data_IF_599162832004
#
_entry.id   IF_599162832004
#
_cell.length_a   1.000
_cell.length_b   1.000
_cell.length_c   1.000
_cell.angle_alpha   90.00
_cell.angle_beta   90.00
_cell.angle_gamma   90.00
#
_symmetry.space_group_name_H-M   'P 1'
#
loop_
_entity.id
_entity.type
_entity.pdbx_description
1 polymer ?
#
# COMPACT_ATOMS: atom_id res chain seq x y z
N UNK A 1 21.49 6.18 27.03
CA UNK A 1 21.99 7.11 25.93
C UNK A 1 22.33 6.71 24.78
N UNK A 2 22.63 5.79 24.37
CA UNK A 2 23.15 4.61 22.84
C UNK A 2 21.53 4.74 22.43
N UNK A 3 20.99 3.75 22.98
CA UNK A 3 19.27 3.37 22.25
C UNK A 3 18.43 5.04 21.62
N UNK A 4 18.91 5.95 22.56
CA UNK A 4 18.02 7.63 21.85
C UNK A 4 19.27 8.13 20.62
N UNK A 5 20.58 8.08 20.85
CA UNK A 5 21.06 8.63 19.96
C UNK A 5 20.55 7.85 18.18
N UNK A 6 20.41 6.13 18.35
CA UNK A 6 20.13 5.58 17.35
C UNK A 6 18.69 6.12 16.65
N UNK A 7 17.82 6.08 17.75
CA UNK A 7 16.70 6.67 17.46
C UNK A 7 16.76 7.90 16.48
N UNK A 8 17.32 8.94 17.21
CA UNK A 8 17.86 10.26 16.57
C UNK A 8 18.06 10.00 14.99
N UNK A 9 19.34 9.06 15.03
CA UNK A 9 20.00 8.99 13.62
C UNK A 9 19.03 8.53 12.87
N UNK A 10 18.18 7.13 13.20
CA UNK A 10 16.80 6.70 12.43
C UNK A 10 15.79 7.63 11.92
N UNK A 11 15.27 8.65 12.89
CA UNK A 11 14.70 9.83 12.72
C UNK A 11 14.71 10.48 11.49
N UNK A 12 16.19 11.03 11.43
CA UNK A 12 16.74 11.79 10.55
C UNK A 12 17.22 10.99 9.11
N UNK A 13 17.22 9.86 9.32
CA UNK A 13 17.79 9.09 7.99
C UNK A 13 16.47 9.09 7.42
N UNK A 14 15.33 8.45 7.75
CA UNK A 14 13.65 7.84 7.36
C UNK A 14 13.33 9.63 7.03
N UNK A 15 13.79 10.49 7.51
CA UNK A 15 12.94 11.77 7.27
C UNK A 15 13.27 12.07 5.91
N UNK A 16 14.96 12.46 6.05
CA UNK A 16 15.57 12.82 4.56
C UNK A 16 15.76 11.64 4.07
N UNK A 17 15.77 10.51 3.58
CA UNK A 17 15.84 9.41 2.52
C UNK A 17 13.94 9.14 1.77
N UNK A 18 12.97 9.32 3.15
CA UNK A 18 11.54 9.38 2.51
C UNK A 18 11.42 10.97 1.74
N UNK A 19 12.28 11.97 1.59
CA UNK A 19 11.97 13.17 1.18
C UNK A 19 12.60 13.23 -0.02
N UNK A 20 14.22 12.44 -0.43
CA UNK A 20 14.78 11.96 -1.48
C UNK A 20 13.97 11.37 -2.26
N UNK A 21 13.43 10.15 -1.47
CA UNK A 21 12.76 9.10 -2.38
C UNK A 21 11.37 9.42 -3.45
N UNK A 22 10.68 10.13 -2.02
CA UNK A 22 8.86 11.15 -2.86
C UNK A 22 9.46 12.14 -4.25
N UNK A 23 10.46 12.65 -4.47
CA UNK A 23 10.89 13.84 -4.99
C UNK A 23 11.44 13.11 -6.41
N UNK A 24 12.43 11.89 -6.31
CA UNK A 24 12.97 11.03 -7.70
C UNK A 24 12.06 11.15 -8.53
N UNK A 25 10.73 10.51 -9.10
CA UNK A 25 9.93 10.67 -9.50
C UNK A 25 9.76 11.42 -10.62
N UNK A 26 9.91 13.09 -10.33
CA UNK A 26 10.09 14.34 -11.19
C UNK A 26 10.83 14.22 -12.61
N UNK A 27 11.96 13.30 -12.05
CA UNK A 27 13.11 13.02 -12.96
C UNK A 27 13.40 11.70 -13.86
N UNK A 28 12.19 11.01 -13.56
CA UNK A 28 12.82 9.69 -14.36
C UNK A 28 11.60 9.27 -14.79
N UNK A 29 10.30 9.65 -14.48
CA UNK A 29 8.98 9.75 -15.09
C UNK A 29 9.16 9.00 -16.69
N UNK A 30 9.63 9.45 -17.14
CA UNK A 30 10.05 9.27 -19.00
C UNK A 30 9.95 7.97 -19.42
N UNK A 31 10.76 6.81 -19.23
CA UNK A 31 10.93 5.65 -20.21
C UNK A 31 10.63 4.54 -19.59
N UNK A 32 10.47 3.87 -20.24
CA UNK A 32 9.89 2.10 -20.34
C UNK A 32 10.74 1.32 -19.30
N UNK A 33 11.69 1.53 -19.56
CA UNK A 33 12.50 0.83 -18.32
C UNK A 33 12.78 1.65 -17.06
N UNK A 34 12.13 2.75 -16.21
CA UNK A 34 11.80 3.28 -15.67
C UNK A 34 10.39 2.38 -14.85
N UNK A 35 9.90 2.80 -16.01
CA UNK A 35 7.83 1.57 -15.87
C UNK A 35 8.07 0.49 -15.11
N UNK A 36 8.65 -0.19 -16.04
CA UNK A 36 9.23 -1.90 -15.24
C UNK A 36 10.16 -1.77 -14.13
N UNK A 37 11.31 -0.87 -13.62
CA UNK A 37 11.95 -1.20 -12.05
C UNK A 37 10.82 -0.69 -11.59
N UNK A 38 9.99 0.27 -11.67
CA UNK A 38 9.15 0.37 -10.85
C UNK A 38 8.36 -0.85 -10.32
N UNK A 39 7.19 -1.14 -10.90
CA UNK A 39 6.84 -2.29 -10.94
C UNK A 39 7.07 -4.09 -10.62
N UNK A 40 8.46 -4.20 -10.92
CA UNK A 40 9.12 -5.24 -10.10
C UNK A 40 9.45 -4.44 -8.68
N UNK A 41 10.20 -3.41 -8.35
CA UNK A 41 10.71 -2.59 -7.21
C UNK A 41 9.20 -3.21 -5.94
N UNK A 42 7.57 -2.40 -6.48
CA UNK A 42 6.77 -2.69 -5.98
C UNK A 42 6.43 -4.31 -5.27
N UNK A 43 6.76 -5.09 -6.28
CA UNK A 43 6.52 -6.56 -6.20
C UNK A 43 7.35 -7.08 -5.15
N UNK A 44 9.12 -6.67 -5.33
CA UNK A 44 10.18 -7.10 -4.19
C UNK A 44 9.42 -6.35 -2.74
N UNK A 45 9.10 -5.16 -2.80
CA UNK A 45 8.80 -4.62 -1.25
C UNK A 45 7.66 -5.46 -0.53
N UNK A 46 6.94 -5.97 -1.71
CA UNK A 46 5.30 -6.47 -1.12
C UNK A 46 6.31 -8.20 -0.53
N UNK A 47 6.90 -8.65 -1.02
CA UNK A 47 7.70 -9.63 -0.27
C UNK A 47 8.24 -9.65 0.66
N UNK A 48 9.27 -8.29 0.75
CA UNK A 48 10.01 -7.84 1.75
C UNK A 48 8.74 -7.96 3.26
N UNK A 49 7.46 -6.96 2.68
CA UNK A 49 6.52 -7.06 3.77
C UNK A 49 6.18 -7.81 5.19
N UNK A 50 5.72 -8.78 3.36
CA UNK A 50 5.71 -10.47 4.39
C UNK A 50 6.44 -11.16 4.71
N UNK A 51 7.89 -11.01 4.77
CA UNK A 51 8.66 -11.61 5.63
C UNK A 51 8.78 -10.87 6.91
N UNK A 52 9.00 -9.29 6.91
CA UNK A 52 9.36 -8.61 8.08
C UNK A 52 8.06 -9.04 8.65
N UNK A 53 6.65 -9.35 8.30
CA UNK A 53 5.68 -9.40 9.44
C UNK A 53 5.44 -10.63 9.59
N UNK A 54 5.79 -12.22 8.80
CA UNK A 54 5.55 -13.20 9.00
C UNK A 54 7.30 -13.27 10.23
N UNK A 55 8.23 -13.52 9.72
CA UNK A 55 9.51 -13.49 10.61
C UNK A 55 9.63 -12.84 11.93
N UNK A 56 9.58 -11.51 11.79
CA UNK A 56 10.20 -11.00 12.83
C UNK A 56 9.60 -10.12 13.58
N UNK A 57 8.02 -9.55 13.11
CA UNK A 57 7.02 -8.93 14.01
C UNK A 57 6.02 -9.47 14.55
N UNK A 58 5.66 -10.62 13.90
CA UNK A 58 4.88 -11.65 14.46
C UNK A 58 5.26 -12.31 15.37
N UNK A 59 6.37 -13.12 15.11
CA UNK A 59 7.28 -13.95 16.40
C UNK A 59 7.28 -12.75 17.97
N UNK A 60 7.67 -11.76 17.41
CA UNK A 60 8.43 -10.63 18.69
C UNK A 60 7.32 -10.24 19.52
N UNK A 61 6.00 -10.01 18.83
CA UNK A 61 4.88 -9.68 19.17
C UNK A 61 3.88 -10.76 20.03
N UNK A 62 4.65 -11.74 19.64
CA UNK A 62 3.82 -13.16 20.38
C UNK A 62 4.35 -13.74 21.38
N UNK A 63 5.93 -13.28 21.76
CA UNK A 63 6.33 -13.41 22.75
C UNK A 63 6.14 -12.19 24.12
N UNK A 64 5.58 -11.02 23.63
CA UNK A 64 5.37 -9.54 24.49
C UNK A 64 3.80 -10.00 25.12
N UNK A 65 3.21 -10.57 24.02
CA UNK A 65 1.47 -11.01 24.67
C UNK A 65 1.84 -12.68 25.02
N UNK A 66 2.59 -13.20 25.73
CA UNK A 66 2.41 -14.40 25.87
C UNK A 66 1.35 -14.67 27.21
N UNK A 67 0.77 -13.94 28.25
CA UNK A 67 0.21 -13.74 29.26
C UNK A 67 -0.93 -14.48 29.10
N UNK A 68 -1.76 -14.53 27.49
CA UNK A 68 -2.88 -15.37 27.40
C UNK A 68 -2.71 -16.56 26.11
N UNK A 69 -3.47 -17.49 27.10
CA UNK A 69 -3.73 -18.96 26.55
C UNK A 69 -4.25 -19.11 24.79
N UNK A 70 -4.57 -17.47 24.54
CA UNK A 70 -5.57 -17.11 23.53
C UNK A 70 -4.60 -16.55 22.45
N UNK A 71 -4.03 -16.75 20.82
CA UNK A 71 -2.91 -16.06 19.93
C UNK A 71 -3.73 -14.73 20.00
N UNK A 72 -3.67 -13.79 20.48
CA UNK A 72 -3.56 -12.41 20.66
C UNK A 72 -2.91 -11.47 19.91
N UNK A 73 -1.62 -12.23 19.32
CA UNK A 73 -0.83 -11.51 18.13
C UNK A 73 -1.73 -11.43 17.28
N UNK A 74 -2.35 -12.82 16.72
CA UNK A 74 -2.76 -12.85 15.56
C UNK A 74 -4.25 -11.90 15.54
N UNK A 75 -4.87 -11.88 16.57
CA UNK A 75 -5.82 -11.52 16.52
C UNK A 75 -6.25 -10.05 16.12
N UNK A 76 -5.19 -8.83 16.94
CA UNK A 76 -4.81 -7.95 17.26
C UNK A 76 -4.09 -7.46 15.24
N UNK A 77 -3.64 -8.38 14.92
CA UNK A 77 -3.15 -8.27 13.40
C UNK A 77 -3.95 -8.10 12.76
N UNK A 78 -5.20 -9.01 12.79
CA UNK A 78 -6.24 -9.35 11.81
C UNK A 78 -7.16 -7.98 12.28
N UNK A 79 -7.60 -7.56 12.99
CA UNK A 79 -8.30 -6.30 13.70
C UNK A 79 -7.82 -4.90 12.47
N UNK A 80 -6.04 -4.93 13.24
CA UNK A 80 -5.45 -4.01 12.61
C UNK A 80 -5.30 -4.22 10.52
N UNK A 81 -5.76 -5.62 10.04
CA UNK A 81 -5.88 -5.40 8.80
C UNK A 81 -7.31 -4.99 8.21
N UNK A 82 -8.11 -5.58 8.73
CA UNK A 82 -9.40 -5.00 9.09
C UNK A 82 -9.98 -3.32 9.21
N UNK A 83 -9.13 -2.59 9.83
CA UNK A 83 -9.09 -1.52 10.35
C UNK A 83 -8.22 -0.80 9.00
N UNK A 84 -7.26 -0.67 8.41
CA UNK A 84 -6.79 -0.67 7.40
C UNK A 84 -8.04 -0.97 6.29
N UNK A 85 -8.43 -2.14 5.86
CA UNK A 85 -9.02 -2.20 5.06
C UNK A 85 -10.60 -1.33 4.73
N UNK A 86 -10.81 -0.99 6.58
CA UNK A 86 -12.31 0.13 6.87
C UNK A 86 -11.61 1.39 6.23
N UNK A 87 -10.96 1.75 6.81
CA UNK A 87 -9.83 3.03 6.23
C UNK A 87 -10.09 3.50 4.68
N UNK A 88 -9.37 2.41 4.28
CA UNK A 88 -9.41 2.91 2.92
C UNK A 88 -10.67 2.79 2.06
N UNK A 89 -11.35 1.57 2.34
CA UNK A 89 -12.48 0.90 1.24
C UNK A 89 -13.81 1.59 1.80
N UNK A 90 -13.52 1.85 2.81
CA UNK A 90 -15.48 1.88 3.42
C UNK A 90 -15.62 3.16 3.96
N UNK A 91 -14.31 4.15 4.63
CA UNK A 91 -14.33 5.03 5.26
C UNK A 91 -14.12 6.24 4.68
N UNK A 92 -13.17 6.04 3.33
CA UNK A 92 -13.11 6.89 2.55
C UNK A 92 -13.22 6.56 1.06
N UNK A 93 -13.89 5.68 0.62
CA UNK A 93 -14.72 4.97 -0.72
C UNK A 93 -15.87 6.20 -0.25
N UNK A 94 -15.92 7.89 -0.28
CA UNK A 94 -17.41 8.39 -1.01
C UNK A 94 -17.86 7.79 -1.80
N UNK A 95 -18.95 8.01 -1.75
CA UNK A 95 -20.43 7.23 -2.44
C UNK A 95 -20.44 8.50 -3.57
N UNK A 96 -19.81 7.66 -4.75
CA UNK A 96 -19.95 8.57 -6.21
C UNK A 96 -20.07 6.88 -7.02
N UNK A 97 -20.26 6.07 -6.77
CA UNK A 97 -20.60 4.84 -7.13
C UNK A 97 -22.23 4.17 -7.54
N UNK A 98 -23.01 4.95 -6.68
CA UNK A 98 -24.84 4.67 -6.64
C UNK A 98 -25.16 5.86 -7.41
N UNK A 99 -24.52 6.81 -7.95
CA UNK A 99 -25.88 7.62 -8.44
C UNK A 99 -26.80 6.56 -9.43
N UNK A 100 -27.81 5.96 -9.04
CA UNK A 100 -28.57 5.25 -9.30
C UNK A 100 -29.86 6.56 -9.92
N UNK A 101 -30.17 6.53 -11.32
CA UNK A 101 -31.25 7.24 -12.11
C UNK A 101 -31.60 8.57 -12.14
N UNK A 102 -31.25 8.94 -13.45
CA UNK A 102 -32.04 9.86 -14.28
C UNK A 102 -32.49 9.60 -15.87
N UNK A 103 -33.62 9.06 -15.81
CA UNK A 103 -34.28 9.09 -17.06
C UNK A 103 -33.32 8.35 -18.47
N UNK A 104 -33.48 7.39 -19.00
CA UNK A 104 -33.31 6.91 -20.25
C UNK A 104 -34.73 6.29 -20.54
N UNK A 105 -35.20 7.79 -21.02
CA UNK A 105 -36.76 7.21 -21.54
C UNK A 105 -35.86 7.64 -23.16
N UNK A 106 -36.53 6.20 -24.19
CA UNK A 106 -36.48 6.19 -25.43
C UNK A 106 -34.89 6.54 -26.36
N UNK A 107 -34.86 5.36 -26.53
CA UNK A 107 -34.34 5.00 -28.16
C UNK A 107 -33.94 3.36 -28.16
N UNK A 108 -34.95 2.66 -28.83
CA UNK A 108 -34.60 1.20 -29.66
C UNK A 108 -34.32 0.03 -28.86
N UNK A 109 -34.44 -1.03 -29.33
CA UNK A 109 -35.69 -1.65 -30.18
C UNK A 109 -35.24 -3.22 -29.27
N UNK A 110 -36.59 -3.51 -29.49
CA UNK A 110 -36.65 -5.33 -29.47
C UNK A 110 -36.22 -5.93 -30.41
N UNK A 111 -35.59 -7.06 -29.83
CA UNK A 111 -35.41 -8.64 -30.50
C UNK A 111 -35.05 -9.66 -29.52
N UNK A 112 -36.13 -10.71 -29.48
CA UNK A 112 -36.11 -11.88 -28.52
C UNK A 112 -34.79 -12.93 -29.29
N UNK A 113 -34.52 -13.49 -27.81
CA UNK A 113 -33.99 -14.80 -28.01
C UNK A 113 -33.33 -15.13 -26.67
N UNK A 114 -33.84 -15.85 -25.84
CA UNK A 114 -33.57 -16.85 -24.77
C UNK A 114 -32.18 -17.09 -24.11
N UNK A 115 -32.01 -17.04 -22.87
CA UNK A 115 -31.81 -18.14 -22.02
C UNK A 115 -30.19 -17.24 -21.28
N UNK A 116 -30.97 -16.92 -19.70
CA UNK A 116 -30.22 -17.27 -18.65
C UNK A 116 -28.87 -17.36 -18.29
N UNK A 117 -28.04 -16.06 -18.02
CA UNK A 117 -27.24 -16.14 -17.19
C UNK A 117 -26.67 -14.70 -17.01
N UNK A 118 -27.92 -14.00 -16.30
CA UNK A 118 -28.09 -12.40 -15.94
C UNK A 118 -27.16 -12.39 -14.81
N UNK A 119 -26.84 -13.36 -13.87
CA UNK A 119 -26.42 -13.14 -12.49
C UNK A 119 -24.50 -12.71 -12.89
N UNK A 120 -24.50 -13.86 -13.26
CA UNK A 120 -23.13 -14.03 -13.44
C UNK A 120 -22.42 -13.29 -14.18
N UNK A 121 -22.80 -12.91 -15.00
CA UNK A 121 -22.38 -11.61 -16.39
C UNK A 121 -22.32 -10.26 -15.70
N UNK A 122 -23.51 -9.90 -14.54
CA UNK A 122 -23.59 -8.60 -13.58
C UNK A 122 -22.36 -8.72 -13.14
N UNK A 123 -21.84 -9.78 -12.38
CA UNK A 123 -21.02 -10.47 -11.07
C UNK A 123 -19.44 -10.07 -12.00
N UNK A 124 -19.49 -10.46 -13.16
CA UNK A 124 -18.03 -10.24 -14.08
C UNK A 124 -17.72 -8.97 -14.28
N UNK A 125 -19.03 -8.11 -14.68
CA UNK A 125 -19.24 -6.77 -14.77
C UNK A 125 -18.65 -5.58 -13.64
N UNK A 126 -19.20 -6.19 -12.42
CA UNK A 126 -18.88 -5.64 -11.29
C UNK A 126 -17.38 -5.71 -10.70
N UNK A 127 -16.95 -7.11 -10.73
CA UNK A 127 -15.61 -7.00 -10.81
C UNK A 127 -14.60 -6.83 -11.91
N UNK A 128 -14.95 -6.53 -12.99
CA UNK A 128 -14.29 -5.89 -14.26
C UNK A 128 -14.12 -4.44 -14.08
N UNK A 129 -15.15 -3.83 -13.14
CA UNK A 129 -15.11 -2.26 -13.48
C UNK A 129 -14.33 -1.32 -12.65
N UNK A 130 -13.65 -2.29 -11.56
CA UNK A 130 -12.64 -2.08 -10.67
C UNK A 130 -10.96 -2.10 -11.50
N UNK A 131 -11.00 -2.94 -11.86
CA UNK A 131 -9.89 -3.60 -12.96
C UNK A 131 -9.32 -3.20 -14.00
N UNK A 132 -10.55 -2.85 -14.80
CA UNK A 132 -10.39 -2.07 -16.26
C UNK A 132 -10.23 -0.63 -16.51
N UNK A 133 -10.98 0.61 -14.98
CA UNK A 133 -10.67 1.59 -14.93
C UNK A 133 -9.80 2.37 -14.70
N UNK A 134 -8.74 1.68 -14.13
CA UNK A 134 -7.68 1.98 -13.64
C UNK A 134 -6.82 1.94 -14.69
N UNK A 135 -6.50 1.27 -15.92
CA UNK A 135 -5.62 0.66 -17.00
C UNK A 135 -5.62 1.69 -17.91
N UNK A 136 -6.49 2.45 -17.47
CA UNK A 136 -6.98 2.92 -19.37
C UNK A 136 -6.83 4.86 -18.95
N UNK A 137 -6.64 5.22 -17.56
CA UNK A 137 -6.36 6.90 -17.62
C UNK A 137 -4.85 7.13 -17.26
N UNK A 138 -3.93 6.37 -16.76
CA UNK A 138 -2.46 6.24 -16.38
C UNK A 138 -1.67 6.12 -17.64
N UNK A 139 -1.89 5.49 -18.82
CA UNK A 139 -1.05 5.25 -19.72
C UNK A 139 -1.86 5.63 -21.02
N UNK A 140 -1.65 6.47 -21.88
CA UNK A 140 -1.82 7.27 -22.83
C UNK A 140 -1.89 6.21 -24.40
N UNK A 141 -1.75 4.89 -23.99
CA UNK A 141 -1.36 3.82 -24.93
C UNK A 141 -3.20 3.13 -25.91
N UNK A 142 -3.61 4.25 -26.43
CA UNK A 142 -4.65 3.45 -27.05
C UNK A 142 -3.97 3.21 -28.19
N UNK A 143 -3.83 1.73 -28.73
CA UNK A 143 -3.12 0.98 -29.55
C UNK A 143 -3.18 -0.34 -28.94
N UNK A 144 -3.88 -1.00 -29.67
CA UNK A 144 -4.64 -2.69 -29.36
C UNK A 144 -5.37 -3.45 -28.51
N UNK A 145 -6.03 -2.92 -28.28
CA UNK A 145 -7.45 -4.06 -27.52
C UNK A 145 -8.39 -3.98 -29.07
N UNK A 146 -7.64 -5.20 -29.77
CA UNK A 146 -8.53 -5.66 -30.76
C UNK A 146 -10.05 -6.67 -30.07
N UNK A 147 -10.84 -5.48 -30.36
CA UNK A 147 -12.73 -5.73 -29.98
C UNK A 147 -13.36 -5.40 -31.01
N UNK A 148 -13.90 -6.33 -31.61
CA UNK A 148 -14.90 -5.85 -32.53
C UNK A 148 -15.60 -4.77 -32.75
N UNK A 149 -15.42 -3.79 -32.81
CA UNK A 149 -16.46 -2.85 -33.12
C UNK A 149 -16.10 -1.41 -34.43
N UNK A 150 -16.40 -2.52 -35.44
CA UNK A 150 -16.23 -1.49 -36.56
C UNK A 150 -17.65 -0.61 -36.99
N UNK A 151 -17.80 0.53 -36.03
CA UNK A 151 -18.56 1.97 -36.87
C UNK A 151 -17.57 2.93 -36.24
N UNK A 152 -17.33 4.03 -35.99
CA UNK A 152 -16.71 5.16 -36.12
C UNK A 152 -17.81 6.13 -34.84
N UNK A 153 -17.31 5.64 -34.08
CA UNK A 153 -18.01 6.76 -32.92
C UNK A 153 -17.63 8.13 -33.34
N UNK A 154 -19.01 8.92 -33.67
CA UNK A 154 -18.84 10.43 -34.58
C UNK A 154 -18.63 11.83 -33.07
N UNK A 155 -18.64 10.99 -31.92
CA UNK A 155 -19.07 12.10 -31.18
C UNK A 155 -18.23 11.56 -29.53
N UNK A 156 -17.30 12.23 -28.66
CA UNK A 156 -16.54 11.45 -27.24
C UNK A 156 -17.75 11.51 -26.89
N UNK A 157 -17.94 10.35 -26.39
CA UNK A 157 -19.31 10.03 -25.03
C UNK A 157 -18.74 10.01 -23.73
N UNK A 158 -18.05 10.57 -23.48
CA UNK A 158 -17.08 10.74 -22.07
C UNK A 158 -16.91 12.10 -21.66
N UNK A 159 -17.20 13.01 -20.85
CA UNK A 159 -17.06 14.23 -20.54
C UNK A 159 -16.24 14.17 -19.62
N UNK A 160 -14.90 13.62 -19.87
CA UNK A 160 -14.05 13.30 -18.88
C UNK A 160 -13.94 14.58 -17.62
N UNK A 161 -14.91 14.36 -16.77
CA UNK A 161 -14.64 15.07 -14.98
C UNK A 161 -13.70 14.08 -14.45
N UNK A 162 -12.70 14.26 -14.77
CA UNK A 162 -11.04 14.23 -14.03
C UNK A 162 -10.56 14.04 -12.49
N UNK A 163 -12.17 14.19 -12.08
CA UNK A 163 -12.00 13.32 -10.31
C UNK A 163 -11.80 12.36 -9.93
N UNK A 164 -11.69 11.06 -10.64
CA UNK A 164 -11.88 9.88 -10.60
C UNK A 164 -10.25 9.48 -10.11
N UNK A 165 -9.49 9.74 -10.43
CA UNK A 165 -7.78 9.74 -10.11
C UNK A 165 -7.20 10.23 -8.62
N UNK A 166 -7.55 11.38 -8.77
CA UNK A 166 -7.43 12.39 -7.67
C UNK A 166 -7.70 11.73 -6.11
N UNK A 167 -8.61 10.68 -6.13
CA UNK A 167 -9.42 10.35 -5.16
C UNK A 167 -8.64 9.25 -4.72
N UNK A 168 -7.99 8.35 -5.66
CA UNK A 168 -7.15 7.23 -5.00
C UNK A 168 -5.79 7.69 -4.50
N UNK A 169 -5.31 8.19 -5.26
CA UNK A 169 -4.07 8.57 -5.21
C UNK A 169 -3.67 9.11 -3.50
N UNK A 170 -4.90 10.12 -3.55
CA UNK A 170 -4.64 10.59 -2.15
C UNK A 170 -5.01 9.90 -0.72
N UNK A 171 -5.87 8.67 -1.17
CA UNK A 171 -6.05 7.74 -0.07
C UNK A 171 -4.68 7.05 0.13
N UNK A 172 -4.56 6.16 -1.02
CA UNK A 172 -3.25 5.61 -0.69
C UNK A 172 -2.01 6.21 -0.14
N UNK A 173 -2.05 7.63 -0.30
CA UNK A 173 -0.89 8.38 0.65
C UNK A 173 -1.35 7.88 2.15
N UNK A 174 -2.55 8.61 2.07
CA UNK A 174 -3.07 8.56 3.66
C UNK A 174 -3.23 7.13 4.40
N UNK A 175 -3.41 6.25 3.63
CA UNK A 175 -3.11 4.89 4.26
C UNK A 175 -1.83 5.05 4.56
N UNK A 176 -0.80 4.88 3.92
CA UNK A 176 0.96 4.23 3.68
C UNK A 176 1.21 5.24 5.16
N UNK A 177 0.88 6.86 4.97
CA UNK A 177 1.08 7.95 6.45
C UNK A 177 0.32 7.33 7.25
N UNK A 178 -0.59 6.81 7.53
CA UNK A 178 -1.41 5.70 8.78
C UNK A 178 -0.39 4.56 9.35
N UNK A 179 0.16 4.05 8.49
CA UNK A 179 0.76 2.54 8.59
C UNK A 179 2.20 3.22 8.97
N UNK A 180 3.12 4.41 8.61
CA UNK A 180 4.00 5.28 8.67
C UNK A 180 3.85 5.59 9.85
N UNK A 181 3.31 6.14 11.02
CA UNK A 181 3.09 6.60 12.26
C UNK A 181 3.05 5.14 12.91
N UNK A 182 2.18 3.95 12.49
CA UNK A 182 2.27 2.78 13.75
C UNK A 182 3.83 2.31 13.96
N UNK A 183 4.31 2.46 12.49
CA UNK A 183 5.95 1.81 12.18
C UNK A 183 6.68 2.64 12.71
N UNK A 184 6.37 4.23 12.40
CA UNK A 184 7.36 4.86 14.01
C UNK A 184 7.25 4.46 15.48
N UNK A 185 5.84 4.30 15.75
CA UNK A 185 5.42 4.49 16.96
C UNK A 185 6.04 3.04 17.68
N UNK A 186 6.17 1.66 16.88
CA UNK A 186 7.00 0.67 16.76
C UNK A 186 8.80 0.57 17.31
N UNK A 187 9.30 1.35 16.59
CA UNK A 187 10.51 1.45 16.89
C UNK A 187 10.69 2.71 18.08
N UNK A 188 10.17 4.17 18.22
CA UNK A 188 9.91 4.61 19.14
C UNK A 188 9.94 3.91 20.84
N UNK A 189 8.90 2.81 20.52
CA UNK A 189 8.79 1.88 22.04
C UNK A 189 10.06 1.60 22.39
N UNK A 190 10.61 0.74 21.71
CA UNK A 190 11.59 -0.20 21.37
C UNK A 190 12.75 0.58 22.38
N UNK A 191 13.52 -0.18 23.92
CA UNK A 191 14.12 -0.09 25.00
C UNK A 191 15.53 -0.60 24.58
N UNK A 192 15.10 -1.77 24.15
CA UNK A 192 16.79 -2.19 23.98
C UNK A 192 17.38 -2.24 22.95
N UNK A 193 18.54 -1.92 22.82
CA UNK A 193 19.65 -1.22 21.50
C UNK A 193 19.74 -2.24 20.40
N UNK A 194 19.70 -3.66 20.82
CA UNK A 194 19.58 -4.88 19.47
C UNK A 194 18.00 -4.92 18.51
N UNK A 195 17.03 -4.74 19.37
CA UNK A 195 16.20 -4.67 18.76
C UNK A 195 15.77 -3.50 17.84
N UNK A 196 15.86 -2.24 18.76
CA UNK A 196 15.57 -1.01 18.08
C UNK A 196 16.43 -1.00 16.72
N UNK A 197 17.96 -1.80 16.69
CA UNK A 197 18.89 -1.67 15.42
C UNK A 197 18.24 -2.28 14.20
N UNK A 198 17.68 -3.30 14.71
CA UNK A 198 17.35 -4.34 13.48
C UNK A 198 16.64 -4.06 13.34
N UNK A 199 15.16 -4.13 13.86
CA UNK A 199 14.25 -3.05 13.37
C UNK A 199 14.09 -1.82 12.59
N UNK A 200 15.32 -1.30 13.25
CA UNK A 200 15.48 0.21 12.84
C UNK A 200 16.09 -0.01 11.06
N UNK A 201 16.66 -0.75 10.66
CA UNK A 201 17.67 -1.28 9.70
C UNK A 201 16.57 -2.50 8.45
N UNK A 202 15.71 -3.17 9.09
CA UNK A 202 14.46 -3.62 8.57
C UNK A 202 13.80 -2.24 7.73
N UNK A 203 13.41 -1.50 8.58
CA UNK A 203 12.11 -0.21 7.84
C UNK A 203 12.64 0.48 7.13
N UNK A 204 14.58 0.80 7.56
CA UNK A 204 14.81 1.34 6.25
C UNK A 204 15.13 0.91 4.88
N UNK A 205 15.28 -0.34 5.14
CA UNK A 205 15.50 -0.98 3.62
C UNK A 205 13.79 -0.82 2.42
N UNK A 206 13.07 -0.75 3.42
CA UNK A 206 11.58 -0.99 2.93
C UNK A 206 10.66 0.27 2.93
N UNK A 207 11.47 1.83 3.19
CA UNK A 207 10.79 3.08 3.76
C UNK A 207 10.89 3.85 2.42
N UNK A 208 12.73 3.46 1.46
CA UNK A 208 12.57 4.42 0.22
C UNK A 208 12.00 3.99 -0.44
N UNK A 209 11.82 2.39 -0.44
CA UNK A 209 10.78 1.60 -2.06
C UNK A 209 9.37 2.32 -1.77
N UNK A 210 8.72 2.79 -0.60
CA UNK A 210 7.20 2.55 -0.37
C UNK A 210 7.20 4.07 -0.52
N UNK A 211 8.23 5.21 -0.22
CA UNK A 211 8.54 6.62 -0.26
C UNK A 211 8.52 6.95 -1.97
N UNK A 212 9.17 6.14 -3.11
CA UNK A 212 8.91 6.11 -3.70
C UNK A 212 7.74 5.89 -4.77
N UNK A 213 6.53 4.81 -4.07
CA UNK A 213 5.59 4.60 -4.57
C UNK A 213 4.71 6.12 -4.16
N UNK A 214 4.82 6.28 -3.30
CA UNK A 214 4.14 7.35 -2.70
C UNK A 214 4.51 8.44 -3.61
N UNK A 215 5.64 9.08 -4.17
CA UNK A 215 5.97 10.16 -5.29
C UNK A 215 5.21 9.78 -6.51
N UNK A 216 5.48 8.20 -6.51
CA UNK A 216 4.91 8.10 -8.05
C UNK A 216 3.43 8.28 -8.64
N UNK A 217 2.77 7.67 -7.25
CA UNK A 217 1.49 7.86 -6.81
C UNK A 217 0.48 9.52 -6.93
N UNK A 218 1.11 9.59 -6.55
CA UNK A 218 1.20 11.63 -6.50
C UNK A 218 1.59 12.39 -6.94
N UNK A 219 2.40 11.64 -8.74
CA UNK A 219 3.41 12.78 -10.23
C UNK A 219 1.68 13.30 -10.53
N UNK A 220 1.06 12.51 -10.32
CA UNK A 220 -0.23 13.41 -11.53
C UNK A 220 -0.81 14.51 -10.37
N UNK A 221 -0.85 14.44 -9.41
CA UNK A 221 -1.55 15.43 -8.40
C UNK A 221 -1.26 16.84 -8.52
N UNK A 222 -2.27 17.97 -7.88
CA UNK A 222 -1.55 19.57 -8.62
C UNK A 222 -0.60 19.59 -7.49
N UNK A 223 0.33 20.36 -8.00
CA UNK A 223 2.05 20.12 -7.20
C UNK A 223 1.34 20.91 -5.49
N UNK A 224 0.56 21.71 -4.64
CA UNK A 224 0.16 21.95 -3.80
C UNK A 224 -0.27 20.54 -2.90
N UNK A 225 -0.93 20.17 -3.34
CA UNK A 225 -1.73 19.45 -2.72
C UNK A 225 -0.62 17.85 -2.92
N UNK A 226 0.46 17.88 -3.76
CA UNK A 226 1.30 16.67 -3.16
C UNK A 226 2.25 17.17 -2.58
N UNK A 227 2.93 18.32 -2.70
CA UNK A 227 3.59 18.72 -1.47
C UNK A 227 3.48 18.59 -0.45
N UNK A 228 2.14 18.79 -0.34
CA UNK A 228 1.26 18.64 1.48
C UNK A 228 1.38 17.25 1.55
N UNK A 229 1.02 16.28 0.92
CA UNK A 229 0.54 15.01 1.13
C UNK A 229 2.02 14.07 1.02
N UNK A 230 2.92 14.50 0.24
CA UNK A 230 4.17 13.99 0.69
C UNK A 230 5.21 14.85 2.05
N UNK A 231 4.82 15.75 2.61
CA UNK A 231 5.03 15.96 3.41
C UNK A 231 4.49 15.70 4.88
N UNK A 232 3.24 15.37 4.61
CA UNK A 232 2.50 14.51 5.91
C UNK A 232 3.06 12.99 5.79
N UNK A 233 3.30 12.38 5.31
CA UNK A 233 4.40 11.47 4.92
C UNK A 233 5.57 11.23 5.18
N UNK A 234 6.45 12.12 5.00
CA UNK A 234 7.44 12.01 5.00
C UNK A 234 7.15 12.39 6.78
N UNK A 235 6.38 13.12 7.25
CA UNK A 235 6.71 13.39 8.61
C UNK A 235 5.62 12.10 9.91
N UNK A 236 5.54 11.42 8.76
CA UNK A 236 4.79 10.00 10.12
C UNK A 236 5.29 9.53 10.83
N UNK A 237 6.53 8.47 10.36
CA UNK A 237 7.13 8.00 11.04
C UNK A 237 8.38 8.63 12.02
N UNK A 238 9.06 9.63 11.46
CA UNK A 238 9.00 10.63 12.95
C UNK A 238 8.38 11.37 13.65
N UNK A 239 6.90 11.80 13.39
CA UNK A 239 6.42 11.91 14.36
C UNK A 239 5.74 10.72 15.55
N UNK A 240 5.48 9.33 14.86
CA UNK A 240 5.33 7.80 15.46
C UNK A 240 6.65 7.79 16.16
N UNK A 241 7.71 8.06 15.91
CA UNK A 241 9.00 7.92 16.66
C UNK A 241 8.67 8.36 18.17
N UNK A 242 8.39 9.68 18.03
CA UNK A 242 8.30 10.61 19.09
C UNK A 242 7.55 10.28 19.67
N UNK A 243 6.15 10.25 19.47
CA UNK A 243 5.01 9.55 20.26
C UNK A 243 5.31 7.87 21.23
N UNK A 244 6.05 7.27 20.11
CA UNK A 244 6.38 5.68 20.28
C UNK A 244 7.62 5.85 21.66
N UNK A 245 8.72 6.71 21.63
CA UNK A 245 9.67 6.99 22.78
C UNK A 245 8.58 7.36 23.59
N UNK A 246 7.73 8.76 23.87
CA UNK A 246 6.79 8.88 24.72
C UNK A 246 6.10 7.85 25.71
N UNK A 247 5.08 7.09 25.37
CA UNK A 247 4.18 6.04 25.19
C UNK A 247 5.70 5.06 26.17
N UNK A 248 6.51 4.35 25.56
CA UNK A 248 7.60 3.59 25.87
C UNK A 248 8.75 3.76 27.45
N UNK A 249 8.01 4.85 27.52
CA UNK A 249 8.89 5.53 28.65
C UNK A 249 8.20 4.55 29.97
N UNK A 250 7.08 4.15 29.89
CA UNK A 250 6.41 2.86 31.28
C UNK A 250 7.11 1.93 31.23
N UNK A 251 7.97 1.77 30.02
CA UNK A 251 8.17 -0.04 29.87
C UNK A 251 7.02 -1.12 30.05
N UNK A 252 5.98 -0.99 29.10
CA UNK A 252 5.65 -2.28 29.06
C UNK A 252 5.39 -2.70 28.05
N UNK A 253 5.94 -3.91 28.01
CA UNK A 253 5.82 -5.19 27.10
C UNK A 253 4.40 -5.78 26.07
N UNK A 254 3.31 -5.15 26.88
CA UNK A 254 2.26 -5.56 26.39
C UNK A 254 2.03 -4.33 25.58
N UNK A 255 2.41 -3.53 25.68
CA UNK A 255 2.09 -2.23 24.81
C UNK A 255 3.04 -2.17 23.43
N UNK A 256 3.74 -2.52 23.73
CA UNK A 256 4.90 -3.27 22.98
C UNK A 256 4.60 -4.11 21.67
N UNK A 257 4.45 -5.30 22.46
CA UNK A 257 3.29 -6.16 21.64
C UNK A 257 1.98 -5.77 20.67
N UNK A 258 1.40 -4.95 21.60
CA UNK A 258 0.24 -4.64 20.36
C UNK A 258 0.55 -4.01 19.25
N UNK A 259 1.89 -3.04 19.58
CA UNK A 259 1.72 -1.79 18.38
C UNK A 259 2.55 -2.84 17.55
N UNK A 260 2.99 -3.84 17.92
CA UNK A 260 3.94 -4.89 16.93
C UNK A 260 3.08 -5.98 16.08
N UNK A 261 2.10 -5.96 16.70
CA UNK A 261 0.66 -6.55 16.13
C UNK A 261 0.02 -6.24 15.24
N UNK A 262 0.08 -4.61 15.77
CA UNK A 262 -0.51 -3.45 14.91
C UNK A 262 0.09 -3.48 13.38
N UNK A 263 1.08 -3.32 13.72
CA UNK A 263 2.33 -3.53 12.32
C UNK A 263 2.30 -4.64 11.46
N UNK A 264 2.40 -5.98 11.92
CA UNK A 264 1.55 -7.02 11.77
C UNK A 264 0.49 -6.99 10.37
N UNK A 265 -0.73 -6.48 10.85
CA UNK A 265 -2.06 -6.33 10.23
C UNK A 265 -1.75 -5.60 9.07
N UNK A 266 -0.74 -4.14 9.39
CA UNK A 266 -0.82 -3.38 8.39
C UNK A 266 0.13 -3.53 7.11
N UNK A 267 1.12 -4.56 7.58
CA UNK A 267 1.93 -5.27 6.55
C UNK A 267 1.34 -6.02 5.45
N UNK A 268 0.33 -6.90 6.41
CA UNK A 268 -0.52 -7.65 5.51
C UNK A 268 -1.39 -7.29 4.60
N UNK A 269 -1.94 -5.94 5.00
CA UNK A 269 -2.62 -5.59 4.08
C UNK A 269 -1.98 -4.59 3.38
N UNK A 270 -0.97 -4.06 3.66
CA UNK A 270 -0.26 -3.52 2.38
C UNK A 270 0.46 -4.18 1.46
N UNK A 271 0.67 -5.57 1.64
CA UNK A 271 1.67 -6.42 1.13
C UNK A 271 0.47 -7.26 0.17
N UNK A 272 -0.68 -7.74 0.37
CA UNK A 272 -1.54 -8.70 -0.34
C UNK A 272 -2.22 -7.96 -0.85
N UNK A 273 -3.17 -6.83 -0.27
CA UNK A 273 -4.08 -6.57 -0.44
C UNK A 273 -3.68 -5.11 -1.63
N UNK A 274 -2.60 -4.08 -1.26
CA UNK A 274 -2.53 -3.34 -1.93
C UNK A 274 -1.62 -3.12 -3.12
N UNK A 275 -0.74 -4.10 -2.56
CA UNK A 275 1.02 -4.21 -3.64
C UNK A 275 0.26 -5.53 -4.87
N UNK A 276 0.31 -6.68 -4.06
CA UNK A 276 -0.05 -8.20 -4.83
C UNK A 276 -1.43 -8.22 -5.78
N UNK A 277 -2.64 -7.77 -4.59
CA UNK A 277 -3.82 -7.51 -6.31
C UNK A 277 -3.24 -6.89 -6.90
N UNK A 278 -3.17 -5.38 -7.01
CA UNK A 278 -3.12 -4.56 -7.88
C UNK A 278 -2.19 -5.37 -8.95
N UNK A 279 -0.97 -5.28 -8.35
CA UNK A 279 0.09 -5.06 -9.36
C UNK A 279 -0.56 -6.63 -10.53
N UNK A 280 -0.99 -7.63 -9.76
CA UNK A 280 -1.25 -9.02 -10.77
C UNK A 280 -2.93 -8.87 -11.41
N UNK A 281 -3.23 -7.69 -10.94
CA UNK A 281 -4.64 -7.64 -11.65
C UNK A 281 -4.40 -6.77 -13.19
N UNK A 282 -2.44 -6.44 -13.25
CA UNK A 282 -2.60 -6.17 -14.83
C UNK A 282 -1.71 -7.34 -15.24
N UNK A 283 -1.81 -8.53 -16.32
CA UNK A 283 -1.43 -9.97 -16.29
C UNK A 283 0.26 -9.38 -17.62
N UNK A 284 0.67 -8.72 -17.37
CA UNK A 284 2.00 -8.09 -18.46
C UNK A 284 2.85 -8.05 -16.85
N UNK A 285 4.18 -9.04 -17.28
CA UNK A 285 4.97 -9.58 -16.47
C UNK A 285 4.85 -10.51 -15.30
N UNK A 286 3.91 -11.07 -15.28
CA UNK A 286 3.47 -11.74 -14.33
C UNK A 286 4.67 -12.57 -13.46
N UNK A 287 5.59 -13.50 -14.57
CA UNK A 287 6.62 -14.13 -13.82
C UNK A 287 7.39 -13.29 -13.06
N UNK A 288 7.93 -12.35 -13.73
CA UNK A 288 9.02 -11.26 -13.28
C UNK A 288 8.21 -10.67 -11.65
N UNK A 289 7.08 -10.52 -11.69
CA UNK A 289 6.68 -9.87 -10.56
C UNK A 289 6.81 -11.20 -9.24
N UNK A 290 6.33 -12.07 -9.77
CA UNK A 290 6.20 -13.55 -8.86
C UNK A 290 7.30 -13.67 -8.22
N UNK A 291 8.46 -14.26 -8.80
CA UNK A 291 9.62 -13.86 -8.49
C UNK A 291 10.91 -12.89 -7.68
N UNK A 292 10.27 -11.69 -8.41
CA UNK A 292 10.67 -10.72 -7.84
C UNK A 292 10.22 -10.67 -6.24
N UNK A 293 8.48 -10.72 -6.20
CA UNK A 293 7.93 -10.91 -4.87
C UNK A 293 8.91 -12.07 -3.67
N UNK A 294 8.72 -13.67 -4.26
CA UNK A 294 9.51 -14.23 -3.88
C UNK A 294 10.54 -13.93 -3.35
N UNK A 295 11.42 -13.26 -3.99
CA UNK A 295 13.05 -13.00 -3.68
C UNK A 295 12.88 -11.70 -2.47
N UNK A 296 12.10 -10.95 -2.86
CA UNK A 296 11.95 -10.65 -1.67
C UNK A 296 11.95 -10.79 -0.06
N UNK A 297 10.71 -11.87 -0.46
CA UNK A 297 10.14 -12.35 1.22
C UNK A 297 11.60 -13.69 1.42
N UNK A 298 12.41 -14.42 0.55
CA UNK A 298 13.31 -14.94 0.87
C UNK A 298 14.98 -14.38 0.97
N UNK A 299 14.92 -13.15 0.59
CA UNK A 299 15.97 -12.04 1.26
C UNK A 299 15.55 -11.76 2.78
N UNK A 300 14.34 -11.31 3.39
CA UNK A 300 13.87 -11.33 4.40
C UNK A 300 14.31 -12.57 5.45
N UNK A 301 13.79 -13.58 5.13
CA UNK A 301 14.13 -15.42 5.29
C UNK A 301 16.09 -15.46 5.59
N UNK A 302 16.28 -15.20 4.84
CA UNK A 302 17.64 -15.25 4.98
C UNK A 302 18.14 -14.74 5.98
N UNK A 303 18.04 -13.02 6.17
CA UNK A 303 18.46 -11.94 7.07
C UNK A 303 18.15 -12.75 8.36
N UNK A 304 16.53 -13.18 8.88
CA UNK A 304 16.38 -14.00 10.00
C UNK A 304 17.12 -14.64 10.39
N UNK A 305 17.39 -16.18 9.70
CA UNK A 305 18.07 -16.92 9.98
C UNK A 305 19.43 -16.51 10.43
N UNK A 306 20.39 -15.38 9.88
CA UNK A 306 21.59 -14.88 9.90
C UNK A 306 21.69 -14.49 11.46
N UNK A 307 20.39 -13.49 11.73
CA UNK A 307 20.56 -12.84 12.86
C UNK A 307 19.93 -13.34 14.41
N UNK A 308 19.68 -15.15 13.91
CA UNK A 308 19.93 -16.08 15.02
C UNK A 308 17.98 -15.90 15.53
N UNK A 309 17.13 -15.97 14.73
CA UNK A 309 16.25 -15.61 15.24
C UNK A 309 15.37 -17.35 14.64
#
# INVERSE_FOLDING_TARGET
MEVLILKGVFFCLVLVGALVASLIPDNVSGSKISKFLARIGKTFAAGVFLGIAFLHLLPESSEKLTGYKYPLSGLIAVIAYFMMLFTERVAFTDHSLVSHGKKHTDLGCHSDEDHSDEEETKLKHVLSTRTRLYSHIEEGDGENCITLCTEPLKQPLIEHKEKSTLSSSFFLACALSIHSVIEGITVGIQSEYGPTLSLAIAILIHKLPEALVVGITLAATAKKTRCAMILIYCFATPIGVVVGFIVGLDFNPVVEGVFLACCVGTFLYISCTEIIVEEFAVPREKYQKYFSAAFGFAFIALLSVFEGK
#
